data_IF_012823305876
#
_entry.id   IF_012823305876
#
_cell.length_a   1.000
_cell.length_b   1.000
_cell.length_c   1.000
_cell.angle_alpha   90.00
_cell.angle_beta   90.00
_cell.angle_gamma   90.00
#
_symmetry.space_group_name_H-M   'P 1'
#
loop_
_entity.id
_entity.type
_entity.pdbx_description
1 polymer ?
#
# COMPACT_ATOMS: atom_id res chain seq x y z
N UNK A 1 -13.86 4.02 15.22
CA UNK A 1 -13.28 4.48 14.83
C UNK A 1 -12.48 3.77 15.09
N UNK A 2 -12.01 2.70 14.66
CA UNK A 2 -11.10 2.09 14.72
C UNK A 2 -9.89 2.20 14.49
N UNK A 3 -9.09 2.74 14.22
CA UNK A 3 -7.76 2.87 13.79
C UNK A 3 -7.08 1.81 14.05
N UNK A 4 -7.70 1.19 15.14
CA UNK A 4 -7.14 -0.26 15.51
C UNK A 4 -6.61 -1.42 14.41
N UNK A 5 -7.19 -1.06 13.20
CA UNK A 5 -6.89 -2.47 12.15
C UNK A 5 -5.85 -2.05 11.20
N UNK A 6 -4.68 -0.37 11.46
CA UNK A 6 -4.07 -0.24 10.86
C UNK A 6 -2.84 -0.60 11.17
N UNK A 7 -1.64 -1.01 10.88
CA UNK A 7 -0.74 -0.52 11.60
C UNK A 7 -0.53 0.65 12.07
N UNK A 8 0.74 0.83 12.92
CA UNK A 8 0.85 2.09 13.45
C UNK A 8 1.90 2.71 12.84
N UNK A 9 2.60 1.93 12.15
CA UNK A 9 3.11 2.97 10.98
C UNK A 9 2.74 3.69 9.73
N UNK A 10 1.58 2.93 9.96
CA UNK A 10 0.39 3.28 8.64
C UNK A 10 -0.17 4.51 9.09
N UNK A 11 -0.77 4.67 10.44
CA UNK A 11 -1.70 6.03 11.23
C UNK A 11 -0.71 7.03 11.00
N UNK A 12 0.59 6.95 11.29
CA UNK A 12 1.47 8.17 11.44
C UNK A 12 2.69 8.53 10.10
N UNK A 13 2.06 8.33 9.24
CA UNK A 13 3.15 8.29 8.27
C UNK A 13 3.02 9.34 7.24
N UNK A 14 1.36 9.82 6.66
CA UNK A 14 1.43 10.13 5.96
C UNK A 14 0.04 9.94 5.51
N UNK A 15 -0.50 11.38 4.41
CA UNK A 15 -1.57 11.53 4.08
C UNK A 15 -2.56 10.57 3.27
N UNK A 16 -1.98 9.54 2.62
CA UNK A 16 -2.29 8.35 2.22
C UNK A 16 -2.94 7.53 3.02
N UNK A 17 -2.68 7.37 4.69
CA UNK A 17 -3.37 6.63 5.54
C UNK A 17 -4.55 6.79 5.18
N UNK A 18 -4.72 8.18 5.28
CA UNK A 18 -6.20 9.02 5.49
C UNK A 18 -7.43 7.77 4.41
N UNK A 19 -7.16 8.04 3.26
CA UNK A 19 -7.65 7.52 2.15
C UNK A 19 -7.94 6.00 2.22
N UNK A 20 -6.97 5.55 2.13
CA UNK A 20 -6.91 3.58 2.89
C UNK A 20 -7.86 3.43 4.20
N UNK A 21 -7.80 3.84 5.27
CA UNK A 21 -8.71 4.02 6.49
C UNK A 21 -10.17 4.34 5.96
N UNK A 22 -10.52 5.03 5.02
CA UNK A 22 -12.09 5.37 4.35
C UNK A 22 -12.12 4.34 3.85
N UNK A 23 -11.69 3.87 2.84
CA UNK A 23 -11.74 2.67 2.15
C UNK A 23 -12.20 1.70 3.26
N UNK A 24 -11.73 1.39 3.98
CA UNK A 24 -11.56 0.15 5.11
C UNK A 24 -13.07 0.36 5.92
N UNK A 25 -13.57 1.91 5.62
CA UNK A 25 -14.64 1.92 7.18
C UNK A 25 -15.35 1.96 5.92
N UNK A 26 -15.83 1.59 4.28
CA UNK A 26 -16.96 2.19 3.97
C UNK A 26 -17.89 1.19 3.96
N UNK A 27 -19.13 1.64 4.13
CA UNK A 27 -19.95 0.48 4.39
C UNK A 27 -20.81 -0.18 2.75
N UNK A 28 -20.27 -1.60 3.10
CA UNK A 28 -20.35 -2.50 1.71
C UNK A 28 -21.86 -2.59 1.60
N UNK A 29 -22.85 -2.12 2.37
CA UNK A 29 -24.17 -3.00 2.19
C UNK A 29 -25.28 -2.02 0.92
N UNK A 30 -24.65 -1.25 0.35
CA UNK A 30 -25.31 -0.63 -0.67
C UNK A 30 -24.69 -1.01 -1.87
N UNK A 31 -23.98 -1.99 -2.05
CA UNK A 31 -23.20 -2.42 -3.15
C UNK A 31 -23.41 -4.08 -3.84
N UNK A 32 -23.59 -3.93 -4.59
CA UNK A 32 -24.43 -5.30 -5.36
C UNK A 32 -23.39 -6.52 -5.01
N UNK A 33 -23.33 -7.51 -5.59
CA UNK A 33 -22.93 -8.19 -5.56
C UNK A 33 -21.49 -8.43 -7.06
N UNK A 34 -21.83 -7.81 -7.84
CA UNK A 34 -20.91 -7.17 -9.10
C UNK A 34 -20.31 -6.40 -8.53
N UNK A 35 -21.02 -5.14 -7.66
CA UNK A 35 -20.28 -4.24 -7.60
C UNK A 35 -18.54 -4.92 -6.35
N UNK A 36 -19.58 -5.67 -5.66
CA UNK A 36 -18.17 -6.07 -5.04
C UNK A 36 -17.37 -6.69 -5.46
N UNK A 37 -17.45 -7.39 -6.39
CA UNK A 37 -16.29 -8.47 -7.62
C UNK A 37 -15.58 -7.20 -7.99
N UNK A 38 -16.29 -6.69 -8.50
CA UNK A 38 -14.89 -4.76 -9.05
C UNK A 38 -14.04 -4.44 -8.10
N UNK A 39 -15.08 -4.04 -6.95
CA UNK A 39 -14.25 -3.99 -5.57
C UNK A 39 -12.86 -4.75 -5.90
N UNK A 40 -13.00 -5.88 -5.09
CA UNK A 40 -12.00 -6.55 -4.83
C UNK A 40 -11.10 -6.92 -6.13
N UNK A 41 -11.69 -6.93 -7.82
CA UNK A 41 -10.32 -6.96 -8.19
C UNK A 41 -9.57 -5.38 -8.39
N UNK A 42 -10.45 -4.11 -7.89
CA UNK A 42 -9.65 -3.19 -7.77
C UNK A 42 -8.45 -3.32 -6.76
N UNK A 43 -8.79 -3.65 -5.10
CA UNK A 43 -8.15 -3.47 -4.72
C UNK A 43 -6.86 -4.77 -4.57
N UNK A 44 -7.25 -5.96 -5.45
CA UNK A 44 -6.15 -7.25 -6.19
C UNK A 44 -5.17 -6.06 -7.26
N UNK A 45 -5.94 -5.27 -7.70
CA UNK A 45 -5.09 -4.33 -8.41
C UNK A 45 -3.88 -3.27 -7.82
N UNK A 46 -4.75 -3.33 -6.75
CA UNK A 46 -3.90 -1.86 -5.78
C UNK A 46 -2.75 -2.52 -4.90
N UNK A 47 -2.84 -4.15 -4.44
CA UNK A 47 -2.12 -4.88 -3.85
C UNK A 47 -0.38 -5.00 -4.54
N UNK A 48 -0.73 -5.38 -6.12
CA UNK A 48 0.00 -5.78 -7.24
C UNK A 48 0.97 -4.37 -7.87
N UNK A 49 0.17 -2.94 -7.09
CA UNK A 49 0.45 -1.94 -7.27
C UNK A 49 1.60 -1.69 -6.43
N UNK A 50 1.51 -1.66 -5.24
CA UNK A 50 2.16 -1.67 -3.81
C UNK A 50 3.08 -2.54 -3.75
N UNK A 51 3.08 -3.77 -4.03
CA UNK A 51 4.00 -4.87 -4.64
C UNK A 51 5.12 -3.84 -5.41
N UNK A 52 4.87 -3.62 -6.75
CA UNK A 52 5.94 -3.54 -7.40
C UNK A 52 6.60 -1.75 -6.92
N UNK A 53 5.87 -1.19 -5.99
CA UNK A 53 6.56 -0.15 -5.67
C UNK A 53 7.70 -0.53 -4.66
N UNK A 54 7.15 -1.24 -3.72
CA UNK A 54 8.67 -2.09 -2.96
C UNK A 54 9.52 -2.44 -3.38
N UNK A 55 8.82 -3.00 -4.68
CA UNK A 55 10.04 -3.68 -5.26
C UNK A 55 11.60 -2.45 -6.20
N UNK A 56 10.45 -1.46 -6.41
CA UNK A 56 11.49 -0.12 -7.38
C UNK A 56 11.95 0.74 -6.05
N UNK A 57 11.66 0.62 -4.92
CA UNK A 57 12.38 0.53 -3.60
C UNK A 57 13.55 0.21 -3.18
N UNK A 58 13.34 -1.28 -3.12
CA UNK A 58 14.48 -2.18 -2.98
C UNK A 58 15.48 -1.84 -3.70
N UNK A 59 14.92 -2.22 -4.94
CA UNK A 59 15.83 -1.93 -6.00
C UNK A 59 17.01 -0.93 -5.68
N UNK A 60 16.34 0.34 -5.63
CA UNK A 60 17.16 1.34 -5.92
C UNK A 60 18.38 1.35 -4.63
N UNK A 61 17.73 1.28 -3.68
CA UNK A 61 18.27 1.18 -2.33
C UNK A 61 19.29 0.04 -2.42
N UNK A 62 19.38 -1.36 -3.00
CA UNK A 62 20.44 -2.35 -3.21
C UNK A 62 21.36 -1.60 -4.69
N UNK A 63 21.13 -0.68 -5.40
CA UNK A 63 21.80 0.03 -6.17
C UNK A 63 22.45 1.10 -5.57
N UNK A 64 22.48 1.54 -4.82
CA UNK A 64 23.04 2.67 -4.15
C UNK A 64 24.00 2.25 -3.05
N UNK A 65 23.33 1.31 -2.41
CA UNK A 65 24.48 0.41 -1.89
C UNK A 65 25.67 -0.32 -2.48
N UNK A 66 25.57 -0.80 -3.46
CA UNK A 66 26.39 -1.38 -4.54
C UNK A 66 27.40 -0.06 -4.58
N UNK A 67 27.07 0.76 -5.37
CA UNK A 67 27.74 1.46 -5.66
C UNK A 67 28.58 2.77 -4.80
N UNK A 68 27.90 2.37 -3.29
CA UNK A 68 28.82 2.97 -2.46
C UNK A 68 29.88 1.58 -2.00
N UNK A 69 29.71 -0.05 -2.01
CA UNK A 69 30.47 -0.71 -1.75
C UNK A 69 31.72 -0.54 -2.84
N UNK A 70 31.27 -0.51 -4.21
CA UNK A 70 31.81 -0.59 -4.72
C UNK A 70 33.20 1.02 -5.11
N UNK A 71 32.64 2.26 -5.01
CA UNK A 71 33.58 3.19 -4.03
C UNK A 71 34.44 3.12 -3.02
N UNK A 72 34.11 2.51 -2.06
CA UNK A 72 34.79 2.58 -0.96
C UNK A 72 35.80 1.29 -1.12
N UNK A 73 36.20 1.08 -2.05
CA UNK A 73 37.09 -0.11 -2.44
C UNK A 73 38.04 0.45 -2.75
#
# INVERSE_FOLDING_TARGET
MQDDDLPLSFKTTHAGAQALASLMREDLDPYSVEDLGDRIALLESEVRRAKAAIERKKNRRSDADALFSFKGT
#
